data_IF_979701638896
#
_entry.id   IF_979701638896
#
_cell.length_a   1.000
_cell.length_b   1.000
_cell.length_c   1.000
_cell.angle_alpha   90.00
_cell.angle_beta   90.00
_cell.angle_gamma   90.00
#
_symmetry.space_group_name_H-M   'P 1'
#
loop_
_entity.id
_entity.type
_entity.pdbx_description
1 polymer ?
#
# COMPACT_ATOMS: atom_id res chain seq x y z
N UNK A 1 -2.77 -75.06 -19.64
CA UNK A 1 -2.50 -74.13 -19.95
C UNK A 1 -3.05 -72.85 -20.79
N UNK A 2 -2.86 -71.69 -20.51
CA UNK A 2 -3.81 -70.42 -21.02
C UNK A 2 -2.78 -69.33 -21.56
N UNK A 3 -2.41 -68.84 -22.91
CA UNK A 3 -1.95 -67.98 -23.47
C UNK A 3 -3.51 -67.15 -24.29
N UNK A 4 -2.86 -65.69 -23.44
CA UNK A 4 -3.78 -64.63 -24.13
C UNK A 4 -2.29 -63.19 -24.25
N UNK A 5 -2.36 -62.29 -25.24
CA UNK A 5 -0.72 -61.56 -25.64
C UNK A 5 -1.35 -60.17 -25.38
N UNK A 6 -0.35 -59.36 -24.79
CA UNK A 6 -0.69 -58.42 -24.84
C UNK A 6 -0.97 -57.33 -25.53
N UNK A 7 -1.81 -55.72 -24.98
CA UNK A 7 -1.69 -54.84 -25.89
C UNK A 7 -2.01 -53.94 -25.02
N UNK A 8 -0.82 -52.84 -24.90
CA UNK A 8 -0.65 -51.68 -23.92
C UNK A 8 -0.79 -50.32 -24.27
N UNK A 9 -1.79 -49.46 -23.51
CA UNK A 9 -2.11 -48.49 -23.52
C UNK A 9 -1.71 -47.39 -23.14
N UNK A 10 -0.38 -46.95 -23.56
CA UNK A 10 0.44 -45.46 -23.62
C UNK A 10 -0.78 -44.63 -22.98
N UNK A 11 -0.78 -43.94 -21.78
CA UNK A 11 -1.55 -42.54 -21.55
C UNK A 11 -0.95 -41.46 -22.20
N UNK A 12 -1.65 -40.99 -23.13
CA UNK A 12 -1.23 -39.31 -23.67
C UNK A 12 -1.86 -38.66 -22.58
N UNK A 13 -0.87 -37.56 -21.99
CA UNK A 13 -1.31 -36.26 -20.70
C UNK A 13 -2.11 -35.18 -22.10
N UNK A 14 -3.58 -35.23 -22.38
CA UNK A 14 -4.16 -34.46 -23.05
C UNK A 14 -4.60 -33.22 -21.69
N UNK A 15 -4.32 -32.35 -22.21
CA UNK A 15 -4.71 -30.92 -21.45
C UNK A 15 -6.07 -30.50 -21.78
N UNK A 16 -6.44 -30.35 -20.54
CA UNK A 16 -8.25 -29.83 -20.56
C UNK A 16 -8.53 -28.89 -21.18
N UNK A 17 -9.70 -28.89 -21.72
CA UNK A 17 -10.20 -27.66 -22.59
C UNK A 17 -11.61 -27.92 -21.69
N UNK A 18 -12.52 -26.38 -21.83
CA UNK A 18 -11.06 -24.79 -22.43
C UNK A 18 -10.06 -24.52 -21.49
N UNK A 19 -9.20 -23.80 -22.24
CA UNK A 19 -8.10 -23.86 -21.02
C UNK A 19 -8.10 -22.52 -20.69
N UNK A 20 -7.65 -22.26 -19.30
CA UNK A 20 -8.25 -21.45 -18.32
C UNK A 20 -7.47 -20.10 -18.71
N UNK A 21 -8.42 -18.96 -18.81
CA UNK A 21 -7.95 -17.82 -19.49
C UNK A 21 -6.46 -17.24 -18.85
N UNK A 22 -6.06 -16.87 -19.58
CA UNK A 22 -4.90 -16.31 -19.10
C UNK A 22 -4.81 -14.92 -18.93
N UNK A 23 -4.60 -14.97 -17.56
CA UNK A 23 -4.96 -13.73 -16.68
C UNK A 23 -4.18 -12.99 -17.11
N UNK A 24 -4.62 -11.61 -16.72
CA UNK A 24 -3.97 -10.35 -17.34
C UNK A 24 -2.79 -9.95 -17.06
N UNK A 25 -1.96 -9.32 -17.84
CA UNK A 25 -0.70 -8.78 -17.39
C UNK A 25 -0.63 -8.08 -15.86
N UNK A 26 0.44 -8.69 -14.70
CA UNK A 26 0.16 -8.33 -13.84
C UNK A 26 -1.16 -8.13 -12.55
N UNK A 27 -1.74 -8.83 -13.62
CA UNK A 27 -3.13 -9.60 -12.49
C UNK A 27 -2.34 -10.54 -10.92
N UNK A 28 -1.26 -11.87 -11.73
CA UNK A 28 -0.80 -12.33 -10.70
C UNK A 28 0.17 -11.27 -9.53
N UNK A 29 0.36 -10.70 -9.95
CA UNK A 29 1.65 -10.16 -9.24
C UNK A 29 0.49 -9.03 -8.25
N UNK A 30 -0.50 -8.78 -8.59
CA UNK A 30 -1.64 -7.77 -7.36
C UNK A 30 -2.49 -8.86 -6.71
N UNK A 31 -2.32 -9.64 -7.19
CA UNK A 31 -2.99 -10.95 -5.94
C UNK A 31 -2.11 -11.35 -5.59
N UNK A 32 -0.79 -11.71 -5.74
CA UNK A 32 0.37 -12.20 -4.81
C UNK A 32 0.88 -10.96 -3.78
N UNK A 33 0.65 -9.79 -4.04
CA UNK A 33 0.85 -8.46 -3.26
C UNK A 33 1.22 -8.43 -1.71
N UNK A 34 -0.16 -8.94 -1.38
CA UNK A 34 -0.15 -8.59 0.03
C UNK A 34 0.51 -9.84 1.00
N UNK A 35 0.97 -9.66 1.87
CA UNK A 35 1.64 -10.63 2.89
C UNK A 35 0.62 -11.38 3.60
N UNK A 36 0.45 -12.42 3.83
CA UNK A 36 -0.51 -13.08 4.55
C UNK A 36 -0.06 -14.14 5.39
N UNK A 37 -0.54 -13.92 7.02
CA UNK A 37 0.23 -14.70 7.86
C UNK A 37 -0.98 -14.64 8.54
N UNK A 38 -0.82 -15.99 9.74
CA UNK A 38 -1.88 -15.78 11.11
C UNK A 38 -1.42 -14.88 11.75
N UNK A 39 -2.63 -14.66 13.00
CA UNK A 39 -2.42 -13.40 13.84
C UNK A 39 -0.89 -14.23 14.89
N UNK A 40 -0.10 -13.14 15.37
CA UNK A 40 0.83 -13.46 16.33
C UNK A 40 2.39 -14.23 15.46
N UNK A 41 2.04 -14.24 14.45
CA UNK A 41 3.20 -14.84 12.97
C UNK A 41 3.90 -13.62 12.78
N UNK A 42 5.51 -13.97 12.98
CA UNK A 42 6.32 -12.80 12.84
C UNK A 42 6.46 -12.76 11.20
N UNK A 43 6.61 -11.38 10.47
CA UNK A 43 7.26 -11.19 9.30
C UNK A 43 8.89 -11.49 9.14
N UNK A 44 9.23 -12.29 8.91
CA UNK A 44 10.23 -12.78 8.07
C UNK A 44 11.03 -11.29 6.98
N UNK A 45 12.61 -11.45 7.21
CA UNK A 45 13.26 -10.52 5.82
C UNK A 45 12.77 -10.86 4.93
N UNK A 46 12.33 -12.49 4.56
CA UNK A 46 11.85 -12.94 3.23
C UNK A 46 10.34 -12.11 2.64
N UNK A 47 9.73 -12.05 3.95
CA UNK A 47 8.04 -11.81 3.75
C UNK A 47 8.29 -10.12 3.46
N UNK A 48 9.19 -9.66 4.11
CA UNK A 48 9.35 -7.73 3.98
C UNK A 48 9.89 -7.40 2.57
N UNK A 49 10.77 -8.73 2.14
CA UNK A 49 11.97 -8.34 0.93
C UNK A 49 13.10 -7.67 2.17
N UNK A 50 13.52 -7.43 2.98
CA UNK A 50 14.19 -6.72 3.64
C UNK A 50 15.59 -6.14 3.08
N UNK A 51 16.54 -7.07 2.21
CA UNK A 51 17.49 -6.69 1.40
C UNK A 51 17.54 -5.42 0.07
N UNK A 52 16.21 -5.85 -0.73
CA UNK A 52 15.58 -4.70 -1.59
C UNK A 52 16.27 -3.21 -0.84
N UNK A 53 14.81 -3.70 0.28
CA UNK A 53 14.31 -2.28 1.26
C UNK A 53 15.40 -1.69 1.95
N UNK A 54 16.69 -2.31 2.39
CA UNK A 54 18.02 -2.15 2.50
C UNK A 54 18.47 -1.63 1.38
N UNK A 55 19.25 -2.33 0.51
CA UNK A 55 19.41 -1.61 -0.92
C UNK A 55 19.41 -0.27 -1.34
N UNK A 56 17.82 -0.04 -1.26
CA UNK A 56 16.67 1.16 -1.89
C UNK A 56 17.48 2.59 -1.13
N UNK A 57 17.30 1.85 0.29
CA UNK A 57 17.28 3.01 1.63
C UNK A 57 18.82 3.24 2.08
N UNK A 58 20.17 2.26 1.40
CA UNK A 58 21.30 2.66 1.96
C UNK A 58 22.09 3.37 0.86
N UNK A 59 21.81 3.96 -0.86
CA UNK A 59 22.21 4.29 -1.80
C UNK A 59 22.24 5.19 -1.22
N UNK A 60 23.37 6.08 -1.73
CA UNK A 60 24.42 7.30 -1.50
C UNK A 60 23.82 8.19 -2.68
N UNK A 61 23.60 7.69 -3.81
CA UNK A 61 23.18 8.25 -4.84
C UNK A 61 22.26 10.33 -4.86
N UNK A 62 22.85 10.86 -4.74
CA UNK A 62 22.36 12.64 -4.55
C UNK A 62 21.61 12.89 -5.89
N UNK A 63 20.44 12.28 -6.31
CA UNK A 63 20.05 12.22 -7.68
C UNK A 63 18.44 13.75 -7.85
N UNK A 64 17.80 13.17 -6.84
CA UNK A 64 15.96 13.86 -6.27
C UNK A 64 16.30 15.28 -5.98
N UNK A 65 15.36 16.15 -6.76
CA UNK A 65 14.94 17.80 -6.33
C UNK A 65 14.29 17.66 -5.12
N UNK A 66 14.81 18.52 -4.33
CA UNK A 66 13.71 18.79 -3.30
C UNK A 66 12.89 19.96 -3.75
N UNK A 67 11.50 19.96 -3.06
CA UNK A 67 10.46 21.18 -3.39
C UNK A 67 10.59 22.51 -2.62
N UNK A 68 12.12 22.49 -2.11
CA UNK A 68 12.45 23.47 -0.89
C UNK A 68 12.97 24.58 -1.55
N UNK A 69 12.29 25.97 -1.95
CA UNK A 69 13.21 26.89 -1.95
C UNK A 69 13.81 27.61 -0.91
N UNK A 70 15.17 27.40 -1.88
CA UNK A 70 16.69 28.00 -1.54
C UNK A 70 17.75 27.84 -2.04
N UNK A 71 18.41 26.57 -2.61
CA UNK A 71 19.32 25.79 -2.97
C UNK A 71 18.86 24.58 -3.45
N UNK A 72 19.57 24.11 -5.11
CA UNK A 72 19.01 22.94 -5.69
C UNK A 72 19.93 21.87 -4.87
N UNK A 73 20.22 21.67 -3.81
CA UNK A 73 20.92 20.46 -3.80
C UNK A 73 19.79 19.33 -3.47
N UNK A 74 21.15 18.43 -4.33
CA UNK A 74 20.43 17.28 -4.37
C UNK A 74 19.79 16.24 -3.38
N UNK A 75 19.37 15.17 -3.15
CA UNK A 75 19.10 14.49 -2.08
C UNK A 75 19.26 13.01 -2.71
N UNK A 76 19.40 11.48 -1.70
CA UNK A 76 19.07 10.40 -2.06
C UNK A 76 17.76 10.21 -1.59
N UNK A 77 17.45 8.89 -2.05
CA UNK A 77 15.59 8.75 -2.41
C UNK A 77 15.54 8.77 -0.49
N UNK A 78 16.62 7.75 0.06
CA UNK A 78 16.04 7.66 1.51
C UNK A 78 15.50 9.09 1.79
N UNK A 79 16.64 9.67 1.85
CA UNK A 79 15.98 11.47 2.02
C UNK A 79 14.81 11.90 1.80
N UNK A 80 14.68 11.41 0.64
CA UNK A 80 13.25 12.61 -0.48
C UNK A 80 12.09 11.34 0.40
N UNK A 81 12.24 10.68 0.41
CA UNK A 81 11.39 9.82 1.33
C UNK A 81 11.19 9.91 2.76
N UNK A 82 11.79 10.11 3.28
CA UNK A 82 12.19 10.96 5.11
C UNK A 82 10.97 11.81 5.07
N UNK A 83 11.36 12.99 3.87
CA UNK A 83 11.64 14.34 3.69
C UNK A 83 9.57 14.16 3.17
N UNK A 84 9.40 13.65 2.72
CA UNK A 84 8.00 13.26 2.33
C UNK A 84 6.85 12.90 3.60
N UNK A 85 7.27 11.88 4.78
CA UNK A 85 6.63 11.35 5.38
C UNK A 85 6.58 12.29 6.91
N UNK A 86 7.68 12.96 6.88
CA UNK A 86 7.97 14.01 7.69
C UNK A 86 7.29 15.32 7.65
N UNK A 87 7.37 15.44 6.26
CA UNK A 87 6.24 17.02 5.78
C UNK A 87 4.71 16.84 5.72
N UNK A 88 4.28 15.25 5.58
CA UNK A 88 2.88 15.16 5.90
C UNK A 88 1.83 15.61 6.81
N UNK A 89 1.01 16.31 6.87
CA UNK A 89 0.05 17.15 7.26
C UNK A 89 -0.72 15.81 8.36
N UNK A 90 -0.49 14.33 8.12
CA UNK A 90 -1.07 13.55 9.35
C UNK A 90 0.61 12.26 10.03
N UNK A 91 1.58 12.84 9.51
CA UNK A 91 2.65 12.54 10.57
C UNK A 91 2.38 13.73 11.69
N UNK A 92 2.45 12.95 12.54
CA UNK A 92 1.82 13.60 14.50
C UNK A 92 3.41 14.27 14.79
N UNK A 93 3.39 15.02 15.94
CA UNK A 93 4.77 15.48 16.25
C UNK A 93 5.46 14.68 17.16
N UNK A 94 5.02 13.78 17.94
CA UNK A 94 5.62 12.90 18.64
C UNK A 94 6.54 11.67 17.00
N UNK A 95 5.69 11.57 16.29
CA UNK A 95 6.32 10.61 15.27
C UNK A 95 7.42 11.53 14.34
N UNK A 96 7.06 12.95 14.69
CA UNK A 96 8.61 13.86 13.62
C UNK A 96 9.60 14.43 14.64
N UNK A 97 9.49 14.41 16.06
CA UNK A 97 10.16 14.58 17.06
C UNK A 97 11.08 13.20 17.06
N UNK A 98 10.48 11.87 17.17
CA UNK A 98 11.28 10.69 17.32
C UNK A 98 12.19 10.23 15.94
N UNK A 99 11.07 10.96 14.71
CA UNK A 99 12.43 10.51 13.51
C UNK A 99 13.68 11.07 13.59
N UNK A 100 13.75 12.91 14.16
CA UNK A 100 14.99 13.94 14.44
C UNK A 100 15.84 12.62 15.42
N UNK A 101 15.33 12.66 16.78
CA UNK A 101 15.76 12.09 17.80
C UNK A 101 16.50 10.70 17.29
N UNK A 102 15.89 10.04 16.38
CA UNK A 102 16.29 8.50 16.35
C UNK A 102 16.29 8.52 14.68
N UNK A 103 17.17 8.80 13.64
CA UNK A 103 17.35 8.42 12.14
C UNK A 103 17.65 7.15 11.64
N UNK A 104 17.62 6.38 12.69
CA UNK A 104 17.46 5.01 12.17
C UNK A 104 15.79 4.31 12.21
N UNK A 105 15.08 5.03 13.07
CA UNK A 105 13.41 4.59 13.39
C UNK A 105 13.30 5.45 12.17
N UNK A 106 13.26 6.97 11.82
CA UNK A 106 13.32 7.38 10.17
C UNK A 106 12.95 6.33 9.46
N UNK A 107 14.39 5.68 8.97
CA UNK A 107 14.38 4.66 8.10
C UNK A 107 13.43 3.16 8.24
N UNK A 108 13.26 3.09 9.22
CA UNK A 108 12.76 1.82 9.65
C UNK A 108 11.07 1.97 9.56
N UNK A 109 10.84 3.10 9.88
CA UNK A 109 9.38 3.98 9.37
C UNK A 109 9.11 4.13 7.87
N UNK A 110 10.00 4.72 7.19
CA UNK A 110 10.40 4.53 5.65
C UNK A 110 9.99 3.68 4.96
N UNK A 111 11.12 2.16 5.44
CA UNK A 111 10.44 0.83 5.05
C UNK A 111 9.42 0.24 5.04
N UNK A 112 8.49 0.47 6.31
CA UNK A 112 7.27 -0.15 6.69
C UNK A 112 6.37 1.28 5.65
N UNK A 113 6.56 2.43 5.41
CA UNK A 113 5.72 2.83 4.55
C UNK A 113 6.09 2.53 3.25
N UNK A 114 7.09 2.33 3.02
CA UNK A 114 6.84 2.06 1.36
C UNK A 114 6.13 0.52 0.89
N UNK A 115 6.70 -0.66 1.92
CA UNK A 115 5.91 -1.24 1.87
C UNK A 115 4.13 -1.40 1.74
N UNK A 116 3.45 -0.65 2.47
CA UNK A 116 2.57 0.23 2.76
C UNK A 116 1.78 0.65 1.29
N UNK A 117 2.54 1.65 1.05
CA UNK A 117 2.35 2.87 -0.04
C UNK A 117 2.33 1.78 -1.40
N UNK A 118 2.99 0.85 -1.56
CA UNK A 118 2.95 -0.09 -2.72
C UNK A 118 1.90 -1.41 -2.27
N UNK A 119 1.51 -1.97 -1.12
CA UNK A 119 0.58 -2.60 -0.76
C UNK A 119 0.72 -3.83 -0.48
N UNK A 120 1.84 -4.01 -0.38
CA UNK A 120 2.79 -5.15 0.63
C UNK A 120 2.17 -5.59 1.95
N UNK A 121 2.21 -4.42 2.52
CA UNK A 121 1.82 -3.83 3.94
C UNK A 121 0.20 -3.72 4.05
N UNK A 122 -0.55 -4.60 4.65
CA UNK A 122 -2.32 -4.20 4.25
C UNK A 122 -2.60 -3.25 5.61
N UNK A 123 -4.10 -2.69 5.41
CA UNK A 123 -4.34 -1.96 6.82
C UNK A 123 -4.90 -2.73 7.73
N UNK A 124 -5.08 -3.93 7.32
CA UNK A 124 -5.43 -5.19 8.91
C UNK A 124 -4.26 -5.09 10.00
N UNK A 125 -3.14 -5.18 9.13
CA UNK A 125 -1.97 -5.49 9.95
C UNK A 125 -1.86 -4.20 11.19
N UNK A 126 -1.15 -4.78 11.98
CA UNK A 126 -0.69 -4.03 13.74
C UNK A 126 0.91 -4.75 14.03
N UNK A 127 1.12 -3.80 14.28
CA UNK A 127 2.63 -3.86 15.04
C UNK A 127 3.03 -3.61 16.38
N UNK A 128 1.97 -4.02 17.03
CA UNK A 128 1.71 -3.45 18.49
C UNK A 128 0.75 -5.00 19.17
N UNK A 129 1.60 -5.64 19.99
CA UNK A 129 0.62 -6.75 20.53
C UNK A 129 -0.72 -6.38 21.59
N UNK A 130 -0.91 -4.56 21.66
CA UNK A 130 -2.03 -4.46 22.82
C UNK A 130 -3.05 -4.27 21.92
N UNK A 131 -3.48 -4.11 20.57
CA UNK A 131 -4.03 -4.17 19.77
C UNK A 131 -5.40 -5.01 19.74
N UNK A 132 -6.75 -4.11 20.89
CA UNK A 132 -7.97 -5.39 21.00
C UNK A 132 -9.07 -5.34 19.63
N UNK A 133 -8.55 -5.12 18.64
CA UNK A 133 -9.84 -5.53 17.67
C UNK A 133 -9.71 -6.50 17.07
N UNK A 134 -11.04 -7.40 16.95
CA UNK A 134 -11.41 -8.39 15.93
C UNK A 134 -11.16 -9.06 14.91
N UNK A 135 -10.68 -7.06 13.51
CA UNK A 135 -10.48 -7.43 12.75
C UNK A 135 -9.05 -6.84 11.77
N UNK A 136 -8.12 -7.59 12.94
CA UNK A 136 -6.69 -6.70 12.55
C UNK A 136 -5.57 -7.65 13.38
N UNK A 137 -4.87 -8.03 12.28
CA UNK A 137 -4.00 -9.13 13.03
C UNK A 137 -3.03 -8.52 13.07
N UNK A 138 -1.91 -8.73 14.73
CA UNK A 138 -0.54 -8.34 15.05
C UNK A 138 0.38 -9.69 14.02
N UNK A 139 1.37 -8.58 13.68
CA UNK A 139 2.26 -9.40 13.23
C UNK A 139 4.07 -8.19 13.84
N UNK A 140 4.73 -9.21 14.87
CA UNK A 140 6.11 -8.40 14.82
C UNK A 140 6.98 -8.55 13.71
N UNK A 141 7.58 -7.51 13.04
CA UNK A 141 8.47 -7.71 12.20
C UNK A 141 9.84 -7.19 12.48
N UNK A 142 10.89 -8.24 13.18
CA UNK A 142 11.76 -8.26 13.61
C UNK A 142 13.19 -7.36 13.04
N UNK A 143 13.04 -7.60 11.78
CA UNK A 143 14.11 -7.02 10.71
C UNK A 143 13.68 -5.56 10.70
N UNK A 144 13.24 -4.63 11.42
CA UNK A 144 11.79 -3.39 11.10
C UNK A 144 12.16 -2.72 11.69
N UNK A 145 11.81 -3.40 13.14
CA UNK A 145 11.31 -3.36 14.51
C UNK A 145 12.76 -3.01 15.69
N UNK A 146 13.61 -2.58 15.12
CA UNK A 146 15.26 -2.80 16.28
C UNK A 146 15.51 -1.67 16.94
N UNK A 147 14.88 -0.54 16.32
CA UNK A 147 14.65 0.98 17.87
C UNK A 147 13.54 0.37 18.53
N UNK A 148 13.45 1.47 20.12
CA UNK A 148 12.64 1.22 20.97
C UNK A 148 10.96 2.46 20.47
N UNK A 149 10.67 1.79 19.28
CA UNK A 149 9.60 2.85 18.71
C UNK A 149 8.14 2.02 18.32
N UNK A 150 7.35 2.64 18.81
CA UNK A 150 5.96 2.60 18.36
C UNK A 150 5.81 2.71 16.94
N UNK A 151 6.20 2.07 15.87
CA UNK A 151 6.21 2.30 13.88
C UNK A 151 4.94 2.69 13.10
N UNK A 152 4.01 2.84 14.30
CA UNK A 152 2.76 3.07 13.83
C UNK A 152 1.89 1.83 13.45
N UNK A 153 0.58 2.13 13.09
CA UNK A 153 -0.25 0.92 12.43
C UNK A 153 -0.12 1.29 11.06
N UNK A 154 -0.33 0.50 9.88
CA UNK A 154 -0.63 0.22 8.56
C UNK A 154 -1.89 1.31 8.26
N UNK A 155 -3.55 1.23 8.74
CA UNK A 155 -4.08 2.79 8.86
C UNK A 155 -3.28 3.87 8.83
N UNK A 156 -2.48 4.54 10.09
CA UNK A 156 -1.67 5.79 10.61
C UNK A 156 -0.77 6.06 9.12
N UNK A 157 0.15 5.11 8.89
CA UNK A 157 0.55 5.03 7.66
C UNK A 157 0.20 5.05 6.81
N UNK A 158 -0.89 4.52 6.12
CA UNK A 158 -1.65 4.80 5.31
C UNK A 158 -2.21 6.08 4.88
N UNK A 159 -2.57 6.67 6.11
CA UNK A 159 -2.87 8.09 6.28
C UNK A 159 -2.28 8.81 6.39
N UNK A 160 -0.48 8.85 6.67
CA UNK A 160 0.60 9.38 6.70
C UNK A 160 0.56 9.60 5.07
N UNK A 161 0.66 8.73 3.99
CA UNK A 161 0.81 8.44 2.98
C UNK A 161 0.03 9.23 1.75
N UNK A 162 -1.20 9.35 1.93
CA UNK A 162 -2.51 10.02 1.95
C UNK A 162 -2.29 11.50 2.12
N UNK A 163 -1.45 12.52 2.69
CA UNK A 163 -1.54 13.36 2.94
C UNK A 163 0.26 14.04 2.83
N UNK A 164 1.12 13.31 2.10
CA UNK A 164 2.21 13.42 1.95
C UNK A 164 2.63 13.81 0.03
N UNK A 165 1.61 15.02 0.38
CA UNK A 165 1.87 16.17 -1.14
C UNK A 165 2.59 16.87 -0.95
N UNK A 166 3.04 17.41 -2.06
CA UNK A 166 3.98 18.51 -2.50
C UNK A 166 3.03 19.79 -2.57
N UNK A 167 3.66 21.08 -2.04
CA UNK A 167 2.77 22.20 -1.88
C UNK A 167 1.94 22.53 -3.05
N UNK A 168 2.01 22.05 -3.96
CA UNK A 168 1.45 22.43 -5.46
C UNK A 168 0.10 21.70 -4.94
N UNK A 169 0.33 20.49 -4.66
CA UNK A 169 -0.49 19.09 -4.54
C UNK A 169 -2.17 19.50 -3.61
N UNK A 170 -1.38 20.75 -2.55
CA UNK A 170 -1.96 21.16 -1.98
C UNK A 170 -3.32 21.86 -2.29
N UNK A 171 -3.50 22.32 -3.13
CA UNK A 171 -4.55 22.84 -4.12
C UNK A 171 -5.26 22.75 -5.05
N UNK A 172 -4.27 21.74 -5.50
CA UNK A 172 -5.01 20.63 -6.92
C UNK A 172 -4.49 19.41 -6.99
N UNK A 173 -5.47 18.55 -7.72
CA UNK A 173 -5.44 17.39 -7.66
C UNK A 173 -3.94 16.77 -7.87
N UNK A 174 -3.37 15.76 -7.30
CA UNK A 174 -2.11 14.87 -7.66
C UNK A 174 -2.45 14.15 -8.78
N UNK A 175 -1.48 14.43 -9.89
CA UNK A 175 -1.81 13.31 -10.87
C UNK A 175 -1.71 12.30 -10.98
N UNK A 176 -2.28 11.62 -11.37
CA UNK A 176 -3.24 10.27 -11.27
C UNK A 176 -2.39 9.28 -12.17
N UNK A 177 -2.04 9.36 -13.68
CA UNK A 177 -1.51 8.77 -14.45
C UNK A 177 0.36 9.19 -14.61
N UNK A 178 0.70 7.74 -15.00
CA UNK A 178 1.98 8.10 -15.35
C UNK A 178 2.31 9.46 -16.67
N UNK A 179 1.69 9.83 -17.37
CA UNK A 179 1.22 10.29 -18.38
C UNK A 179 1.17 11.91 -17.74
N UNK A 180 0.10 11.92 -16.88
CA UNK A 180 -0.20 12.78 -16.31
C UNK A 180 0.79 13.83 -15.25
N UNK A 181 2.13 12.72 -15.24
CA UNK A 181 3.19 12.94 -13.79
C UNK A 181 3.99 13.50 -15.14
N UNK A 182 4.65 12.78 -16.17
CA UNK A 182 5.85 13.15 -17.33
C UNK A 182 4.90 14.42 -18.04
N UNK A 183 3.94 14.97 -18.21
CA UNK A 183 3.20 16.20 -18.72
C UNK A 183 3.52 17.22 -17.54
N UNK A 184 3.61 17.02 -16.48
CA UNK A 184 4.29 18.53 -15.70
C UNK A 184 5.44 18.63 -15.23
N UNK A 185 6.02 17.58 -15.64
CA UNK A 185 7.60 17.43 -15.57
C UNK A 185 7.88 17.81 -16.85
N UNK A 186 7.93 17.60 -17.76
CA UNK A 186 7.59 18.98 -19.08
C UNK A 186 7.54 20.43 -19.03
N UNK A 187 7.74 20.87 -19.86
CA UNK A 187 7.85 22.67 -20.03
C UNK A 187 6.39 22.43 -20.79
N UNK A 188 5.10 22.88 -20.04
CA UNK A 188 3.80 22.87 -21.11
C UNK A 188 4.33 23.95 -22.36
N UNK A 189 4.39 23.68 -23.34
CA UNK A 189 4.03 24.46 -24.68
C UNK A 189 3.17 24.72 -25.11
N UNK A 190 2.62 25.70 -24.58
CA UNK A 190 1.60 26.54 -24.80
C UNK A 190 1.28 26.73 -25.87
N UNK A 191 0.74 25.71 -26.93
CA UNK A 191 0.45 25.90 -28.11
C UNK A 191 -0.56 27.31 -28.24
N UNK A 192 -0.12 28.27 -29.39
CA UNK A 192 -1.29 29.63 -29.37
C UNK A 192 -2.15 28.88 -29.86
N UNK A 193 -3.38 28.95 -29.55
CA UNK A 193 -4.81 29.46 -29.91
C UNK A 193 -4.75 30.72 -30.62
N UNK A 194 -4.28 30.74 -32.41
CA UNK A 194 -5.15 31.41 -33.01
C UNK A 194 -4.96 33.07 -33.10
N UNK A 195 -3.17 33.47 -32.92
CA UNK A 195 -2.90 34.81 -33.17
C UNK A 195 -1.61 35.47 -33.74
N UNK A 196 -1.15 35.25 -35.03
CA UNK A 196 -0.13 35.19 -35.47
C UNK A 196 1.01 36.51 -35.08
N UNK A 197 0.47 37.09 -34.08
CA UNK A 197 1.25 39.09 -34.13
C UNK A 197 1.42 39.10 -32.83
N UNK A 198 1.56 38.40 -31.39
CA UNK A 198 2.30 38.49 -30.35
C UNK A 198 2.89 37.14 -30.06
N UNK A 199 4.44 36.63 -30.62
CA UNK A 199 4.47 35.20 -29.94
C UNK A 199 6.18 35.48 -28.93
N UNK A 200 6.35 36.67 -29.14
CA UNK A 200 7.61 36.93 -28.48
C UNK A 200 8.12 37.61 -27.06
N UNK A 201 7.03 37.13 -26.18
CA UNK A 201 7.11 37.48 -24.63
C UNK A 201 6.60 36.45 -23.84
N UNK A 202 5.90 35.81 -24.22
CA UNK A 202 5.74 33.93 -23.10
C UNK A 202 7.05 33.47 -22.56
N UNK A 203 7.07 33.61 -21.36
CA UNK A 203 8.49 32.97 -20.61
C UNK A 203 8.50 31.41 -20.59
N UNK A 204 8.94 30.50 -20.97
CA UNK A 204 9.08 29.38 -20.93
C UNK A 204 9.06 29.15 -19.13
N UNK A 205 7.70 28.57 -18.69
CA UNK A 205 7.95 28.12 -17.22
C UNK A 205 8.30 26.92 -17.62
N UNK A 206 9.27 26.80 -16.61
CA UNK A 206 10.14 25.33 -16.35
C UNK A 206 9.37 24.20 -15.62
N UNK A 207 9.69 22.98 -16.29
CA UNK A 207 8.64 22.09 -15.79
C UNK A 207 8.51 22.43 -14.70
N UNK A 208 7.13 21.44 -13.39
CA UNK A 208 7.50 21.32 -12.11
C UNK A 208 8.28 19.89 -11.89
N UNK A 209 9.22 20.45 -10.53
CA UNK A 209 10.71 19.40 -10.64
C UNK A 209 10.40 19.72 -9.21
N UNK A 210 9.99 18.59 -8.61
CA UNK A 210 9.62 17.09 -8.89
C UNK A 210 7.92 17.51 -9.22
N UNK A 211 7.67 16.81 -10.32
CA UNK A 211 6.35 17.30 -10.80
C UNK A 211 5.15 16.62 -10.00
N UNK A 212 5.56 15.60 -8.81
CA UNK A 212 4.41 14.88 -7.88
C UNK A 212 5.33 14.44 -6.90
N UNK A 213 4.85 14.08 -5.30
CA UNK A 213 5.25 13.73 -4.39
C UNK A 213 5.81 12.16 -4.71
N UNK A 214 6.94 12.10 -4.27
CA UNK A 214 7.72 10.67 -4.25
C UNK A 214 6.46 9.49 -4.04
N UNK A 215 5.75 9.91 -3.12
CA UNK A 215 4.48 8.84 -2.34
C UNK A 215 3.65 8.99 -3.61
N UNK A 216 3.47 9.72 -4.19
CA UNK A 216 2.12 9.77 -4.90
C UNK A 216 2.78 8.76 -6.41
N UNK A 217 3.68 9.21 -6.58
CA UNK A 217 4.63 8.34 -7.60
C UNK A 217 4.38 7.19 -7.57
N UNK A 218 5.02 6.42 -6.54
CA UNK A 218 4.81 5.39 -6.40
C UNK A 218 3.98 4.58 -6.18
N UNK A 219 2.51 5.26 -5.93
CA UNK A 219 1.16 4.53 -5.67
C UNK A 219 0.40 4.50 -7.13
N UNK A 220 0.98 5.64 -8.29
CA UNK A 220 0.44 5.45 -9.24
C UNK A 220 1.36 4.57 -10.25
N UNK A 221 2.66 4.51 -10.12
CA UNK A 221 3.40 3.06 -10.79
C UNK A 221 2.93 1.55 -10.02
N UNK A 222 2.33 1.97 -8.82
CA UNK A 222 1.87 0.42 -8.60
C UNK A 222 0.45 0.44 -8.96
N UNK A 223 -0.52 1.31 -9.22
CA UNK A 223 -1.90 0.71 -9.67
C UNK A 223 -1.38 0.72 -11.29
N UNK A 224 -0.51 1.02 -12.17
CA UNK A 224 0.04 1.45 -13.27
C UNK A 224 1.03 0.31 -14.18
N UNK A 225 1.16 -1.00 -13.03
CA UNK A 225 2.21 -2.00 -13.21
C UNK A 225 1.60 -2.59 -14.25
N UNK A 226 0.52 -2.96 -14.42
CA UNK A 226 0.05 -3.69 -16.02
C UNK A 226 0.46 -3.15 -17.33
N UNK A 227 0.13 -1.70 -17.75
CA UNK A 227 0.80 -1.22 -18.52
C UNK A 227 2.14 -0.75 -18.83
N UNK A 228 2.81 -0.07 -17.48
CA UNK A 228 4.28 -0.65 -17.75
C UNK A 228 5.03 -1.78 -17.66
N UNK A 229 4.42 -2.63 -17.50
CA UNK A 229 5.50 -3.84 -18.08
C UNK A 229 6.22 -3.79 -19.45
N UNK A 230 4.91 -3.24 -20.32
CA UNK A 230 5.51 -3.48 -22.04
C UNK A 230 5.85 -1.84 -22.16
N UNK A 231 6.26 -0.67 -21.31
CA UNK A 231 7.00 0.04 -21.65
C UNK A 231 8.56 -0.11 -20.92
N UNK A 232 8.69 -0.50 -19.90
CA UNK A 232 9.83 0.07 -19.25
C UNK A 232 10.25 -1.69 -19.29
N UNK A 233 9.52 -2.92 -19.33
CA UNK A 233 10.18 -4.01 -19.21
C UNK A 233 9.77 -4.84 -20.47
N UNK A 234 10.23 -6.20 -20.14
CA UNK A 234 9.96 -7.26 -21.32
C UNK A 234 8.42 -7.72 -21.30
N UNK A 235 7.85 -6.96 -20.53
CA UNK A 235 6.28 -7.81 -20.20
C UNK A 235 6.03 -8.70 -19.57
N UNK A 236 7.38 -9.55 -19.37
CA UNK A 236 7.49 -10.53 -18.06
C UNK A 236 7.44 -10.15 -16.30
N UNK A 237 7.89 -8.87 -16.66
CA UNK A 237 8.28 -8.40 -15.44
C UNK A 237 7.10 -7.05 -15.29
N UNK A 238 6.97 -6.29 -14.28
CA UNK A 238 6.43 -4.90 -13.75
C UNK A 238 7.22 -4.77 -12.78
N UNK A 239 6.52 -3.09 -12.03
CA UNK A 239 6.64 -2.85 -11.20
C UNK A 239 6.50 -3.26 -9.68
N UNK A 240 5.52 -4.40 -9.24
CA UNK A 240 5.01 -4.93 -8.22
C UNK A 240 5.97 -5.80 -7.85
N UNK A 241 6.28 -6.64 -9.34
CA UNK A 241 7.17 -8.25 -8.80
C UNK A 241 8.46 -7.36 -8.09
N UNK A 242 8.85 -6.13 -8.15
CA UNK A 242 10.41 -5.82 -7.56
C UNK A 242 10.11 -6.07 -5.73
N UNK A 243 8.35 -6.16 -5.59
CA UNK A 243 8.44 -6.47 -4.29
C UNK A 243 8.26 -8.38 -3.84
N UNK A 244 8.13 -8.67 -5.06
CA UNK A 244 7.82 -10.14 -4.61
C UNK A 244 8.69 -11.16 -4.49
N UNK A 245 8.77 -12.18 -3.30
CA UNK A 245 10.10 -12.63 -3.60
C UNK A 245 10.09 -14.08 -4.58
N UNK A 246 9.35 -14.21 -4.87
CA UNK A 246 8.66 -15.63 -5.78
C UNK A 246 9.34 -15.31 -7.42
N UNK A 247 10.97 -14.20 -7.38
CA UNK A 247 11.00 -14.70 -9.26
C UNK A 247 13.02 -14.46 -9.00
N UNK A 248 13.41 -15.02 -7.63
CA UNK A 248 14.76 -15.12 -7.81
C UNK A 248 15.48 -13.76 -8.18
N UNK A 249 15.23 -13.40 -8.65
CA UNK A 249 15.69 -11.41 -9.26
C UNK A 249 16.47 -11.17 -7.85
N UNK A 250 17.54 -10.92 -8.08
CA UNK A 250 18.54 -9.77 -7.08
C UNK A 250 17.98 -8.53 -6.30
N UNK A 251 17.94 -8.62 -5.25
CA UNK A 251 17.52 -7.64 -4.13
C UNK A 251 18.44 -6.42 -4.37
N UNK A 252 19.91 -6.18 -4.96
CA UNK A 252 20.59 -5.14 -5.60
C UNK A 252 20.68 -4.54 -7.40
N UNK A 253 19.87 -5.65 -8.15
CA UNK A 253 19.11 -4.96 -9.25
C UNK A 253 17.88 -4.84 -9.35
N UNK A 254 16.76 -5.22 -8.48
CA UNK A 254 15.62 -4.74 -8.45
C UNK A 254 15.81 -3.16 -7.43
N UNK A 255 16.60 -3.00 -6.65
CA UNK A 255 16.38 -1.80 -6.12
C UNK A 255 17.02 -0.71 -7.26
N UNK A 256 17.76 -0.70 -8.08
CA UNK A 256 18.76 0.36 -8.91
C UNK A 256 17.44 0.22 -9.90
N UNK A 257 16.95 -0.45 -10.45
CA UNK A 257 15.17 -0.59 -11.20
C UNK A 257 14.14 0.16 -10.77
N UNK A 258 14.47 0.46 -9.32
CA UNK A 258 13.49 1.01 -8.37
C UNK A 258 13.63 1.88 -8.47
N UNK A 259 15.23 2.42 -8.03
CA UNK A 259 15.38 4.19 -8.26
C UNK A 259 15.52 4.75 -9.53
N UNK A 260 16.30 3.69 -10.68
CA UNK A 260 16.05 4.50 -11.99
C UNK A 260 14.48 5.00 -12.81
N UNK A 261 13.57 4.18 -11.99
CA UNK A 261 12.01 4.64 -12.63
C UNK A 261 11.62 5.69 -11.75
N UNK A 262 11.79 5.25 -10.10
CA UNK A 262 11.47 7.00 -9.32
C UNK A 262 12.37 8.23 -10.15
N UNK A 263 13.89 8.57 -10.96
CA UNK A 263 13.89 9.38 -11.31
C UNK A 263 13.52 9.82 -12.79
N UNK A 264 13.61 8.53 -13.46
CA UNK A 264 12.64 9.24 -14.62
C UNK A 264 11.35 9.95 -14.72
N UNK A 265 10.64 9.26 -13.48
CA UNK A 265 9.29 10.36 -13.10
C UNK A 265 9.14 11.10 -12.41
N UNK A 266 10.25 11.52 -12.02
CA UNK A 266 10.62 12.76 -10.59
C UNK A 266 11.63 13.59 -11.45
N UNK A 267 12.09 13.18 -11.92
CA UNK A 267 13.71 14.14 -12.40
C UNK A 267 13.70 14.40 -13.82
N UNK A 268 13.93 12.93 -14.88
CA UNK A 268 14.39 12.91 -15.87
C UNK A 268 14.30 12.18 -16.61
N UNK A 269 13.09 12.11 -17.58
CA UNK A 269 12.95 10.67 -18.59
C UNK A 269 13.77 10.79 -19.63
N UNK A 270 14.59 11.88 -20.32
CA UNK A 270 15.14 11.90 -21.73
C UNK A 270 16.37 12.17 -21.00
N UNK A 271 16.92 12.36 -20.12
CA UNK A 271 18.52 12.76 -19.27
C UNK A 271 19.16 11.50 -18.90
N UNK A 272 20.82 11.38 -18.59
CA UNK A 272 20.87 10.15 -18.13
C UNK A 272 20.67 9.98 -16.81
N UNK A 273 20.38 8.75 -16.24
CA UNK A 273 19.63 8.38 -15.20
C UNK A 273 20.96 7.85 -14.56
N UNK A 274 20.95 8.23 -13.18
CA UNK A 274 21.99 7.41 -12.17
C UNK A 274 22.57 5.92 -12.09
N UNK A 275 21.22 5.53 -12.09
CA UNK A 275 21.06 3.90 -12.16
C UNK A 275 21.20 3.12 -13.84
N UNK A 276 21.11 3.96 -14.86
CA UNK A 276 21.29 3.55 -16.44
C UNK A 276 23.06 2.20 -16.13
N UNK A 277 21.97 0.83 -16.92
CA UNK A 277 22.79 0.40 -17.19
C UNK A 277 23.38 0.32 -18.59
N UNK A 278 24.28 -0.38 -19.70
CA UNK A 278 24.52 -0.04 -20.99
C UNK A 278 23.23 -0.64 -21.97
N UNK A 279 22.30 -1.33 -21.37
CA UNK A 279 21.06 -1.69 -22.13
C UNK A 279 19.58 -0.84 -21.94
N UNK A 280 19.97 -0.18 -20.28
CA UNK A 280 18.91 1.33 -20.37
C UNK A 280 19.29 2.41 -21.36
N UNK A 281 20.40 2.62 -21.20
CA UNK A 281 21.14 3.61 -22.18
C UNK A 281 20.92 3.77 -23.59
N UNK A 282 21.43 2.52 -24.02
CA UNK A 282 20.49 1.98 -25.69
C UNK A 282 19.47 1.97 -25.70
N UNK A 283 18.38 1.75 -24.94
CA UNK A 283 17.52 0.95 -25.20
C UNK A 283 15.91 2.12 -24.75
N UNK A 284 16.20 3.24 -24.03
CA UNK A 284 15.27 4.20 -23.89
C UNK A 284 13.83 4.30 -24.57
N UNK A 285 12.93 4.15 -23.21
CA UNK A 285 12.58 3.82 -21.81
C UNK A 285 13.09 3.14 -21.08
N UNK A 286 13.64 1.69 -21.21
CA UNK A 286 13.36 0.76 -20.57
C UNK A 286 14.47 0.92 -19.38
N UNK A 287 13.94 -0.18 -18.25
CA UNK A 287 14.77 -0.39 -17.15
C UNK A 287 16.53 -1.29 -17.41
N UNK A 288 17.04 -0.79 -16.60
CA UNK A 288 18.16 -1.80 -16.50
C UNK A 288 18.13 -3.43 -16.18
N UNK A 289 19.17 -4.35 -16.58
CA UNK A 289 18.65 -5.66 -17.03
C UNK A 289 18.66 -6.13 -15.04
N UNK A 290 17.61 -7.30 -14.33
CA UNK A 290 18.14 -7.44 -13.36
C UNK A 290 18.63 -9.01 -13.74
N UNK A 291 19.64 -9.23 -12.66
CA UNK A 291 19.83 -10.65 -12.70
C UNK A 291 19.42 -11.81 -12.28
N UNK A 292 18.93 -12.98 -12.56
CA UNK A 292 18.49 -14.24 -11.84
C UNK A 292 19.76 -14.76 -11.11
N UNK A 293 19.34 -15.24 -9.52
CA UNK A 293 20.40 -15.70 -8.61
C UNK A 293 20.22 -17.47 -9.05
N UNK A 294 21.07 -18.14 -8.86
CA UNK A 294 21.54 -19.17 -8.75
C UNK A 294 20.75 -19.45 -6.83
N UNK A 295 20.73 -20.64 -6.61
CA UNK A 295 19.73 -21.13 -5.53
C UNK A 295 21.21 -20.69 -4.27
N UNK A 296 22.12 -20.82 -4.37
CA UNK A 296 23.26 -20.58 -3.63
C UNK A 296 22.99 -18.79 -2.84
N UNK A 297 22.81 -18.46 -4.08
CA UNK A 297 22.53 -16.74 -3.91
C UNK A 297 21.35 -16.51 -3.37
N UNK A 298 20.38 -17.16 -3.94
CA UNK A 298 19.01 -17.07 -2.94
C UNK A 298 18.99 -17.23 -1.88
N UNK A 299 20.21 -17.83 -1.62
CA UNK A 299 19.98 -18.34 0.21
C UNK A 299 20.44 -17.70 1.22
N UNK A 300 21.18 -16.99 0.40
CA UNK A 300 21.98 -15.56 0.73
C UNK A 300 21.59 -14.05 1.33
N UNK A 301 20.28 -13.64 0.72
CA UNK A 301 19.22 -12.72 0.44
C UNK A 301 18.13 -13.44 1.71
N UNK A 302 17.88 -11.94 2.46
CA UNK A 302 16.83 -11.60 3.47
C UNK A 302 17.04 -13.02 4.45
N UNK A 303 18.16 -13.61 4.99
CA UNK A 303 18.23 -14.62 5.92
C UNK A 303 18.09 -13.60 7.33
N UNK A 304 17.14 -14.00 7.76
CA UNK A 304 16.91 -13.27 9.70
C UNK A 304 18.04 -13.70 10.36
N UNK A 305 18.48 -13.22 11.34
CA UNK A 305 19.64 -13.37 12.22
C UNK A 305 18.61 -13.99 13.09
N UNK A 306 20.00 -14.69 14.26
CA UNK A 306 19.19 -15.23 15.27
C UNK A 306 18.67 -14.61 16.33
N UNK A 307 19.12 -12.83 16.69
CA UNK A 307 18.23 -11.91 17.35
C UNK A 307 16.98 -11.57 17.20
N UNK A 308 17.33 -11.65 15.63
CA UNK A 308 16.03 -11.18 14.86
C UNK A 308 14.49 -12.28 15.11
N UNK A 309 14.99 -13.21 14.97
CA UNK A 309 14.05 -14.83 14.94
C UNK A 309 14.33 -14.95 16.84
N UNK A 310 14.97 -14.71 17.49
CA UNK A 310 14.31 -14.89 19.21
C UNK A 310 13.47 -13.76 19.36
N UNK A 311 13.45 -12.39 19.05
CA UNK A 311 13.01 -11.11 19.26
C UNK A 311 11.26 -11.66 18.57
N UNK A 312 11.31 -12.02 17.49
CA UNK A 312 10.12 -12.54 17.16
C UNK A 312 9.39 -13.32 17.79
N UNK A 313 10.00 -14.73 18.50
CA UNK A 313 9.00 -15.85 19.06
C UNK A 313 8.70 -15.01 20.24
N UNK A 314 9.41 -14.03 21.29
CA UNK A 314 9.35 -13.22 22.28
C UNK A 314 8.07 -12.53 21.89
N UNK A 315 7.84 -11.90 21.09
CA UNK A 315 6.91 -11.02 20.81
C UNK A 315 5.84 -12.00 20.51
N UNK A 316 5.75 -13.16 20.12
CA UNK A 316 4.47 -13.78 19.55
C UNK A 316 4.23 -14.33 20.56
N UNK A 317 5.16 -14.52 21.73
CA UNK A 317 4.62 -15.11 23.20
C UNK A 317 3.82 -14.70 23.63
N UNK A 318 4.35 -12.79 23.71
CA UNK A 318 3.53 -11.88 24.77
C UNK A 318 1.96 -11.40 23.74
N UNK A 319 2.20 -11.86 22.70
CA UNK A 319 0.22 -11.72 21.99
C UNK A 319 -0.29 -12.77 22.48
N UNK A 320 0.51 -13.85 22.63
CA UNK A 320 -0.57 -15.21 23.11
C UNK A 320 -0.48 -14.92 24.58
N UNK A 321 0.15 -14.50 25.63
CA UNK A 321 -0.29 -14.25 27.14
C UNK A 321 -1.84 -13.14 26.82
N UNK A 322 -1.20 -11.82 26.29
CA UNK A 322 -2.27 -11.17 26.38
C UNK A 322 -3.73 -11.16 25.52
N UNK A 323 -3.94 -12.22 24.82
CA UNK A 323 -4.94 -12.82 24.01
C UNK A 323 -5.56 -14.05 25.01
N UNK A 324 -4.64 -14.81 25.91
CA UNK A 324 -5.20 -15.20 27.10
C UNK A 324 -5.86 -14.29 28.40
N UNK A 325 -5.39 -13.86 29.07
CA UNK A 325 -5.69 -12.69 29.60
C UNK A 325 -7.05 -11.85 29.60
N UNK A 326 -6.90 -11.71 27.94
CA UNK A 326 -8.16 -11.09 27.02
C UNK A 326 -9.07 -12.18 27.36
N UNK A 327 -9.26 -13.39 26.93
CA UNK A 327 -10.36 -14.55 27.21
C UNK A 327 -10.58 -14.14 28.51
N UNK A 328 -9.65 -14.54 29.55
CA UNK A 328 -10.17 -14.66 30.82
C UNK A 328 -10.99 -13.65 31.50
N UNK A 329 -10.75 -12.65 31.54
CA UNK A 329 -11.33 -11.05 31.43
C UNK A 329 -12.57 -11.33 31.24
N UNK A 330 -13.10 -11.53 29.67
CA UNK A 330 -14.32 -11.42 29.02
C UNK A 330 -15.25 -12.50 29.77
N UNK A 331 -14.70 -13.83 30.07
CA UNK A 331 -15.07 -15.15 31.29
C UNK A 331 -15.33 -14.59 32.08
N UNK A 332 -14.84 -13.74 33.02
CA UNK A 332 -15.18 -13.44 34.13
C UNK A 332 -16.51 -12.28 34.58
N UNK A 333 -16.43 -11.87 33.61
CA UNK A 333 -17.29 -10.60 32.88
C UNK A 333 -18.68 -11.10 32.88
N UNK A 334 -18.91 -12.47 31.96
CA UNK A 334 -19.70 -13.29 31.59
C UNK A 334 -20.13 -13.69 33.04
N UNK A 335 -19.44 -14.60 33.58
CA UNK A 335 -19.83 -15.03 34.72
C UNK A 335 -20.17 -14.58 36.07
N UNK A 336 -19.94 -12.94 36.16
CA UNK A 336 -20.30 -12.18 36.98
C UNK A 336 -22.15 -11.88 36.65
N UNK A 337 -21.98 -11.50 35.53
CA UNK A 337 -23.10 -11.26 35.28
C UNK A 337 -24.07 -12.10 35.31
N UNK A 338 -23.42 -13.42 35.12
CA UNK A 338 -24.59 -14.67 35.26
C UNK A 338 -25.18 -14.84 36.71
N UNK A 339 -24.03 -14.65 37.67
CA UNK A 339 -24.39 -14.81 38.60
C UNK A 339 -25.19 -13.33 39.54
N UNK A 340 -25.24 -12.33 38.59
CA UNK A 340 -26.35 -11.24 39.45
C UNK A 340 -27.78 -11.84 39.51
N UNK A 341 -28.28 -12.87 40.17
CA UNK A 341 -29.43 -13.09 39.77
C UNK A 341 -30.39 -11.93 39.87
N UNK A 342 -32.03 -11.48 38.82
CA UNK A 342 -32.88 -10.24 39.21
C UNK A 342 -32.77 -10.41 40.56
N UNK A 343 -33.34 -9.16 41.47
CA UNK A 343 -34.10 -9.21 42.67
C UNK A 343 -35.72 -9.32 42.26
N UNK A 344 -35.61 -10.19 42.67
CA UNK A 344 -37.46 -10.82 42.77
C UNK A 344 -37.74 -9.85 44.29
N UNK A 345 -38.72 -9.34 44.35
CA UNK A 345 -39.38 -8.44 45.32
C UNK A 345 -40.68 -9.72 45.46
N UNK A 346 -40.62 -10.45 46.56
CA UNK A 346 -42.11 -10.92 46.90
C UNK A 346 -43.05 -10.10 47.42
N UNK A 347 -44.28 -9.99 46.52
CA UNK A 347 -45.50 -9.22 46.83
C UNK A 347 -46.29 -9.43 48.35
N UNK A 348 -46.48 -8.73 48.64
CA UNK A 348 -47.64 -8.99 50.08
C UNK A 348 -49.14 -7.86 49.31
N UNK A 349 -50.52 -7.76 49.49
CA UNK A 349 -51.20 -7.67 49.24
C UNK A 349 -51.76 -6.36 49.80
N UNK A 350 -52.45 -4.90 49.56
CA UNK A 350 -53.59 -4.53 50.07
C UNK A 350 -53.33 -3.15 50.94
N UNK A 351 -53.12 -1.85 50.09
CA UNK A 351 -54.55 -1.40 50.25
C UNK A 351 -54.34 0.01 49.17
N UNK A 352 -56.49 0.02 48.76
CA UNK A 352 -56.46 1.08 47.66
C UNK A 352 -56.68 2.30 48.39
N UNK A 353 -56.07 3.27 47.78
CA UNK A 353 -56.62 4.61 48.42
C UNK A 353 -56.27 5.32 46.55
N UNK A 354 -57.45 6.14 46.46
CA UNK A 354 -57.28 6.75 44.93
C UNK A 354 -56.43 8.30 45.31
N UNK A 355 -56.09 8.55 43.76
CA UNK A 355 -56.16 9.41 43.16
C UNK A 355 -56.62 9.88 41.75
N UNK A 356 -57.21 10.92 41.68
CA UNK A 356 -58.09 11.35 40.26
C UNK A 356 -57.54 12.01 39.25
N UNK A 357 -57.81 12.07 37.89
CA UNK A 357 -57.82 12.99 36.89
C UNK A 357 -56.10 13.31 36.38
N UNK A 358 -56.23 12.18 34.97
CA UNK A 358 -56.37 13.34 33.57
C UNK A 358 -55.25 14.54 33.57
N UNK A 359 -54.37 14.57 32.72
CA UNK A 359 -54.40 14.42 30.94
C UNK A 359 -53.38 14.14 29.79
N UNK A 360 -54.11 13.75 28.68
CA UNK A 360 -53.31 14.33 27.42
C UNK A 360 -52.13 13.25 27.28
N UNK A 361 -51.80 12.54 26.40
CA UNK A 361 -51.70 12.39 24.75
C UNK A 361 -50.58 13.48 24.13
N UNK A 362 -50.24 12.87 23.25
CA UNK A 362 -49.28 11.44 22.78
C UNK A 362 -48.16 11.60 21.71
N UNK A 363 -47.31 10.85 21.54
CA UNK A 363 -47.90 9.26 21.01
C UNK A 363 -47.97 8.77 19.34
N UNK A 364 -47.80 8.15 19.05
CA UNK A 364 -47.19 7.26 17.37
C UNK A 364 -47.46 8.03 16.27
N UNK A 365 -47.05 7.80 15.08
CA UNK A 365 -46.99 6.29 14.63
C UNK A 365 -45.50 6.36 13.72
N UNK A 366 -45.05 5.48 13.31
CA UNK A 366 -43.86 4.52 12.62
C UNK A 366 -44.69 3.32 11.45
N UNK A 367 -44.69 3.13 10.16
CA UNK A 367 -45.39 2.07 9.49
C UNK A 367 -45.07 2.55 7.85
N UNK A 368 -44.66 1.69 6.99
CA UNK A 368 -44.66 0.47 6.58
C UNK A 368 -45.26 0.63 5.46
N UNK A 369 -44.86 0.49 4.03
CA UNK A 369 -44.83 -0.78 3.16
C UNK A 369 -46.37 -1.28 3.05
N UNK A 370 -47.31 -1.89 1.28
CA UNK A 370 -46.41 -1.79 0.49
C UNK A 370 -47.51 -1.73 -0.97
N UNK A 371 -47.09 -1.68 -2.18
CA UNK A 371 -47.80 -2.23 -3.43
C UNK A 371 -48.84 -1.58 -4.30
N UNK A 372 -49.21 -1.12 -5.29
CA UNK A 372 -48.86 -1.86 -6.67
C UNK A 372 -49.37 -0.76 -7.77
N UNK A 373 -48.59 -1.15 -9.21
CA UNK A 373 -49.16 -1.08 -10.63
C UNK A 373 -49.84 0.72 -10.67
N UNK A 374 -49.65 1.13 -12.22
CA UNK A 374 -49.94 0.05 -13.74
C UNK A 374 -48.89 1.03 -14.57
N UNK A 375 -48.37 0.78 -15.61
CA UNK A 375 -48.02 0.96 -16.61
C UNK A 375 -48.27 2.16 -17.53
N UNK A 376 -47.94 2.45 -19.15
CA UNK A 376 -47.31 3.16 -19.30
C UNK A 376 -47.95 4.01 -20.96
N UNK A 377 -47.10 5.33 -21.68
CA UNK A 377 -47.95 5.81 -22.50
C UNK A 377 -46.48 6.99 -23.06
N UNK A 378 -47.13 7.42 -23.80
CA UNK A 378 -45.55 7.38 -25.49
C UNK A 378 -45.08 8.77 -25.59
N UNK A 379 -44.35 9.19 -26.41
CA UNK A 379 -44.33 10.32 -27.28
C UNK A 379 -43.83 11.76 -27.20
N UNK A 380 -42.36 11.98 -27.51
CA UNK A 380 -42.21 13.52 -28.37
C UNK A 380 -41.73 14.74 -27.70
N UNK A 381 -41.27 15.85 -28.21
CA UNK A 381 -40.91 16.04 -29.36
C UNK A 381 -39.24 16.58 -29.41
N UNK A 382 -38.82 17.25 -30.63
CA UNK A 382 -37.80 18.57 -30.86
C UNK A 382 -37.24 19.51 -30.52
N UNK A 383 -36.22 20.34 -30.36
CA UNK A 383 -35.83 21.21 -30.40
C UNK A 383 -36.16 22.41 -30.96
N UNK A 384 -34.93 23.43 -31.11
CA UNK A 384 -33.79 23.24 -31.17
C UNK A 384 -32.98 24.59 -30.73
N UNK A 385 -31.89 25.39 -31.04
CA UNK A 385 -30.68 26.53 -30.74
C UNK A 385 -31.14 27.61 -31.19
N UNK A 386 -31.06 28.94 -30.23
CA UNK A 386 -29.48 29.14 -31.08
C UNK A 386 -28.58 28.40 -30.17
#
# INVERSE_FOLDING_TARGET
MASTSATGSSHQNQPAWPPDPIPPVGYLSRKALPIKRNDAEPLTREDVQFDLLHYIFSDKTAAFSTSSPGKATKVTFSELYINALYSSAKCSKVLKDKMIDTPAFATELAKFSLLTNVGRINTTMAFFPEMKTALRTYHPVPSLQKTDGNAQDAPRIKNCLKAALLPSELKTIPPSTPEEILAKSVSLMIMPEINPVLTSFVPKQAGQKPPTSVVNLIFVLSNHAAPLAVVHFDGNLNFLDLFLPRKGLSSADRSKVFLWLIYHYLEDPEGPNPWDDDYSKANRPRVPKMRYLNEAEQNQENVDTPEEIEWGRKMTAQRNLFLQRLVASVESEKKSKNTAAPHFVPGNASRIIKIQANQSLSKISSGSTTTTSTGPLDSSNAGPTP
#
